data_IF_714354231304
#
_entry.id   IF_714354231304
#
_cell.length_a   1.000
_cell.length_b   1.000
_cell.length_c   1.000
_cell.angle_alpha   90.00
_cell.angle_beta   90.00
_cell.angle_gamma   90.00
#
_symmetry.space_group_name_H-M   'P 1'
#
loop_
_entity.id
_entity.type
_entity.pdbx_description
1 polymer ?
#
# COMPACT_ATOMS: atom_id res chain seq x y z
N UNK A 1 3.24 4.25 -23.72
CA UNK A 1 4.17 4.51 -22.91
C UNK A 1 4.89 3.18 -22.48
N UNK A 2 5.97 2.32 -22.62
CA UNK A 2 6.33 1.47 -21.65
C UNK A 2 6.74 1.63 -20.60
N UNK A 3 6.15 1.36 -19.15
CA UNK A 3 6.36 1.16 -18.22
C UNK A 3 7.93 0.85 -17.88
N UNK A 4 8.80 1.74 -17.70
CA UNK A 4 10.05 0.91 -17.46
C UNK A 4 10.72 0.02 -16.46
N UNK A 5 9.99 0.68 -14.89
CA UNK A 5 9.81 -0.25 -13.63
C UNK A 5 8.61 -0.52 -13.52
N UNK A 6 8.71 -2.13 -12.65
CA UNK A 6 7.22 -2.26 -12.03
C UNK A 6 7.08 -2.01 -10.66
N UNK A 7 8.11 -1.64 -9.90
CA UNK A 7 7.87 -0.55 -8.69
C UNK A 7 9.62 -0.14 -8.82
N UNK A 8 9.65 0.61 -7.60
CA UNK A 8 10.46 1.65 -7.18
C UNK A 8 11.05 1.23 -5.79
N UNK A 9 12.30 0.61 -5.55
CA UNK A 9 12.86 0.26 -3.75
C UNK A 9 13.93 1.43 -3.37
N UNK A 10 13.50 2.11 -2.25
CA UNK A 10 14.31 2.62 -1.74
C UNK A 10 15.02 1.63 -0.06
N UNK A 11 15.98 1.64 -0.44
CA UNK A 11 16.83 0.97 1.11
C UNK A 11 16.94 1.48 2.16
N UNK A 12 16.70 1.27 3.55
CA UNK A 12 17.40 1.71 5.04
C UNK A 12 17.00 3.20 4.72
N UNK A 13 15.90 3.84 4.50
CA UNK A 13 15.86 5.23 3.76
C UNK A 13 14.31 5.56 5.10
N UNK A 14 14.26 4.38 5.83
CA UNK A 14 13.26 5.31 7.10
C UNK A 14 13.81 4.92 8.43
N UNK A 15 14.68 5.80 9.28
CA UNK A 15 15.29 5.41 10.17
C UNK A 15 14.45 4.98 11.52
N UNK A 16 14.78 4.09 12.61
CA UNK A 16 14.23 4.19 13.70
C UNK A 16 13.62 5.09 14.64
N UNK A 17 13.74 6.13 14.74
CA UNK A 17 12.97 7.20 15.23
C UNK A 17 11.71 7.13 14.42
N UNK A 18 11.69 7.18 13.32
CA UNK A 18 10.61 7.95 12.13
C UNK A 18 9.44 6.38 12.46
N UNK A 19 10.28 5.45 12.12
CA UNK A 19 9.32 4.04 12.22
C UNK A 19 8.56 3.74 13.89
N UNK A 20 9.10 4.30 14.97
CA UNK A 20 8.70 4.54 16.16
C UNK A 20 7.36 5.54 16.44
N UNK A 21 7.95 6.43 15.53
CA UNK A 21 6.77 7.49 15.43
C UNK A 21 5.30 7.55 14.68
N UNK A 22 6.00 6.71 13.93
CA UNK A 22 4.76 6.11 12.94
C UNK A 22 3.84 4.98 13.85
N UNK A 23 4.69 3.94 14.26
CA UNK A 23 3.73 2.73 15.33
C UNK A 23 3.66 3.71 16.25
N UNK A 24 3.35 4.81 17.16
CA UNK A 24 3.04 5.36 18.19
C UNK A 24 1.94 6.22 17.45
N UNK A 25 1.75 6.90 16.58
CA UNK A 25 0.56 7.58 15.67
C UNK A 25 -0.48 6.63 15.46
N UNK A 26 -0.16 5.20 15.29
CA UNK A 26 -1.20 4.04 14.74
C UNK A 26 -1.71 3.95 16.19
N UNK A 27 -1.23 3.36 17.18
CA UNK A 27 -1.33 3.14 18.37
C UNK A 27 -2.52 4.21 19.05
N UNK A 28 -1.83 5.60 18.87
CA UNK A 28 -2.88 6.80 19.15
C UNK A 28 -4.50 7.15 18.48
N UNK A 29 -4.01 6.43 16.58
CA UNK A 29 -5.77 6.62 15.91
C UNK A 29 -6.44 5.09 16.83
N UNK A 30 -5.71 4.45 17.32
CA UNK A 30 -6.69 3.08 17.15
C UNK A 30 -6.64 2.08 16.12
N UNK A 31 -6.03 0.51 16.71
CA UNK A 31 -6.05 -0.54 15.53
C UNK A 31 -7.79 -1.00 15.54
N UNK A 32 -8.38 -1.11 14.64
CA UNK A 32 -9.57 -1.73 14.03
C UNK A 32 -8.84 -3.16 13.13
N UNK A 33 -9.93 -3.91 13.62
CA UNK A 33 -9.44 -4.91 12.39
C UNK A 33 -10.14 -4.33 10.90
N UNK A 34 -9.44 -4.89 9.46
CA UNK A 34 -9.45 -4.41 8.73
C UNK A 34 -10.56 -5.11 7.85
N UNK A 35 -11.27 -4.29 7.01
CA UNK A 35 -12.45 -4.52 6.51
C UNK A 35 -11.60 -4.67 4.89
N UNK A 36 -12.66 -5.19 3.85
CA UNK A 36 -12.37 -5.43 2.19
C UNK A 36 -13.52 -4.72 1.84
N UNK A 37 -13.34 -3.59 0.58
CA UNK A 37 -14.41 -2.68 0.30
C UNK A 37 -14.53 -4.03 -1.04
N UNK A 38 -16.13 -3.86 -1.43
CA UNK A 38 -16.41 -4.37 -2.46
C UNK A 38 -16.59 -2.58 -3.40
N UNK A 39 -16.86 -2.83 -4.88
CA UNK A 39 -16.96 -1.71 -6.05
C UNK A 39 -18.19 -1.72 -6.08
N UNK A 40 -19.09 -2.27 -4.77
CA UNK A 40 -20.12 -1.94 -4.74
C UNK A 40 -20.87 -0.84 -3.57
N UNK A 41 -19.88 -0.14 -2.78
CA UNK A 41 -19.90 0.07 -1.71
C UNK A 41 -20.49 0.25 -0.71
N UNK A 42 -20.74 -1.25 -0.71
CA UNK A 42 -21.22 -2.17 0.26
C UNK A 42 -20.29 -2.57 1.49
N UNK A 43 -19.79 -2.45 2.67
CA UNK A 43 -18.83 -3.07 3.31
C UNK A 43 -19.30 -4.28 3.68
N UNK A 44 -18.92 -5.92 2.72
CA UNK A 44 -19.33 -6.92 2.75
C UNK A 44 -18.85 -7.59 4.52
N UNK A 45 -19.65 -8.37 4.83
CA UNK A 45 -18.84 -8.96 5.93
C UNK A 45 -17.23 -9.36 6.15
N UNK A 46 -16.50 -9.29 6.72
CA UNK A 46 -14.78 -9.72 7.05
C UNK A 46 -15.02 -11.14 6.25
N UNK A 47 -13.89 -11.01 5.36
CA UNK A 47 -13.85 -12.27 4.56
C UNK A 47 -12.31 -12.05 5.04
N UNK A 48 -12.13 -13.17 6.53
CA UNK A 48 -10.58 -13.21 7.12
C UNK A 48 -9.36 -14.51 5.27
N UNK A 49 -10.49 -15.14 4.61
CA UNK A 49 -9.74 -15.69 3.68
C UNK A 49 -9.15 -14.70 2.69
N UNK A 50 -9.82 -13.25 2.84
CA UNK A 50 -9.17 -12.38 1.68
C UNK A 50 -8.27 -11.45 2.34
N UNK A 51 -8.58 -10.95 4.01
CA UNK A 51 -7.61 -10.09 4.45
C UNK A 51 -8.44 -10.51 6.08
N UNK A 52 -7.02 -10.73 6.77
CA UNK A 52 -6.49 -10.68 7.98
C UNK A 52 -5.86 -10.08 8.56
N UNK A 53 -6.24 -8.68 9.22
CA UNK A 53 -5.06 -7.70 9.51
C UNK A 53 -5.71 -6.96 10.63
N UNK A 54 -4.76 -6.53 11.59
CA UNK A 54 -5.43 -4.96 12.19
C UNK A 54 -4.73 -3.86 11.67
N UNK A 55 -5.47 -2.59 11.09
CA UNK A 55 -5.15 -1.34 10.61
C UNK A 55 -6.03 -0.09 11.29
N UNK A 56 -4.67 0.61 11.41
CA UNK A 56 -5.07 2.00 12.16
C UNK A 56 -4.92 3.38 10.63
N UNK A 57 -6.20 3.82 10.58
CA UNK A 57 -5.68 5.30 9.52
C UNK A 57 -5.38 6.43 10.29
N UNK A 58 -4.29 7.26 9.67
CA UNK A 58 -3.91 8.66 9.97
C UNK A 58 -3.80 9.37 9.12
N UNK A 59 -4.30 10.72 9.52
CA UNK A 59 -3.86 11.81 8.26
C UNK A 59 -2.75 13.38 8.90
N UNK A 60 -1.87 12.62 9.72
CA UNK A 60 -1.34 12.93 10.39
C UNK A 60 0.02 13.84 9.27
N UNK A 61 0.14 15.19 9.29
CA UNK A 61 1.09 15.47 8.45
C UNK A 61 2.62 15.06 8.09
N UNK A 62 2.70 14.40 9.78
CA UNK A 62 4.10 14.32 9.92
C UNK A 62 4.73 12.80 8.83
N UNK A 63 3.05 12.36 8.59
CA UNK A 63 3.39 10.73 7.84
C UNK A 63 3.41 11.10 5.98
N UNK A 64 2.89 12.15 5.78
CA UNK A 64 2.86 12.59 4.78
C UNK A 64 4.22 13.65 4.43
N UNK A 65 4.62 14.20 5.42
CA UNK A 65 6.19 14.79 4.91
C UNK A 65 7.33 14.05 4.96
N UNK A 66 6.60 12.89 5.40
CA UNK A 66 7.58 11.43 5.29
C UNK A 66 7.69 10.94 4.04
N UNK A 67 6.39 10.42 3.69
CA UNK A 67 6.08 9.82 2.34
C UNK A 67 6.23 10.34 0.65
N UNK A 68 5.20 11.54 1.39
CA UNK A 68 5.40 12.01 -0.65
C UNK A 68 6.53 12.33 -1.16
N UNK A 69 7.57 12.58 -0.30
CA UNK A 69 8.87 12.89 -1.56
C UNK A 69 9.20 11.18 -1.92
N UNK A 70 8.97 9.80 -1.37
CA UNK A 70 9.78 8.98 -1.82
C UNK A 70 8.26 8.56 -3.07
N UNK A 71 7.04 8.98 -2.76
CA UNK A 71 6.47 8.72 -4.01
C UNK A 71 6.35 9.69 -5.14
N UNK A 72 6.94 10.78 -4.91
CA UNK A 72 7.57 12.01 -6.03
C UNK A 72 9.10 11.43 -6.75
N UNK A 73 9.72 10.75 -5.93
CA UNK A 73 11.01 10.64 -6.49
C UNK A 73 11.16 9.50 -7.18
N UNK A 74 9.89 8.43 -6.53
CA UNK A 74 9.53 6.51 -7.31
C UNK A 74 9.09 7.32 -8.69
N UNK A 75 7.76 8.28 -8.51
CA UNK A 75 7.29 8.54 -9.73
C UNK A 75 7.85 9.01 -11.44
N UNK A 76 8.98 9.70 -10.50
CA UNK A 76 10.12 10.54 -12.13
C UNK A 76 11.03 9.61 -11.79
N UNK A 77 11.64 8.66 -11.09
CA UNK A 77 12.59 7.96 -11.63
C UNK A 77 12.33 6.31 -12.62
N UNK A 78 10.82 6.06 -11.50
CA UNK A 78 10.41 5.06 -12.29
C UNK A 78 10.11 4.99 -13.51
N UNK A 79 10.00 6.33 -14.13
CA UNK A 79 9.30 6.88 -15.28
C UNK A 79 8.03 6.62 -15.37
N UNK A 80 7.12 6.78 -14.48
CA UNK A 80 5.61 6.77 -14.45
C UNK A 80 5.05 8.06 -14.55
N UNK A 81 5.89 9.21 -14.05
CA UNK A 81 4.96 10.55 -14.64
C UNK A 81 3.59 10.46 -14.53
N UNK A 82 2.97 9.94 -13.43
CA UNK A 82 1.68 10.07 -13.15
C UNK A 82 1.51 11.35 -12.33
N UNK A 83 0.45 11.72 -13.29
CA UNK A 83 0.05 13.06 -12.21
C UNK A 83 -0.96 13.12 -11.25
N UNK A 84 -0.92 13.13 -9.98
CA UNK A 84 -0.77 12.64 -8.47
C UNK A 84 -0.73 13.90 -7.54
N UNK A 85 -2.05 14.05 -7.64
CA UNK A 85 -2.92 15.13 -6.92
C UNK A 85 -3.36 14.82 -5.41
N UNK A 86 -4.11 14.00 -4.96
CA UNK A 86 -4.03 13.06 -3.76
C UNK A 86 -3.94 12.43 -3.49
N UNK A 87 -3.32 12.78 -2.04
CA UNK A 87 -2.32 11.34 -0.73
C UNK A 87 -4.41 11.06 0.38
N UNK A 88 -4.78 9.28 0.18
CA UNK A 88 -5.78 8.76 1.45
C UNK A 88 -4.58 9.05 2.34
N UNK A 89 -5.66 9.21 3.53
CA UNK A 89 -5.25 8.60 5.06
C UNK A 89 -3.85 7.21 5.25
N UNK A 90 -2.55 7.36 5.44
CA UNK A 90 -1.50 6.86 5.70
C UNK A 90 -2.48 5.30 6.39
N UNK A 91 -2.33 4.14 5.53
CA UNK A 91 -2.83 2.84 6.73
C UNK A 91 -1.21 2.45 7.18
N UNK A 92 -1.62 2.16 8.59
CA UNK A 92 -0.47 1.47 9.53
C UNK A 92 -1.28 0.24 9.75
N UNK A 93 -0.73 -0.91 9.16
CA UNK A 93 -1.11 -2.37 9.33
C UNK A 93 -0.08 -2.97 10.45
N UNK A 94 -0.91 -3.69 11.33
CA UNK A 94 -0.40 -4.80 12.05
C UNK A 94 -0.58 -6.46 11.68
N UNK A 95 0.21 -7.21 11.13
CA UNK A 95 0.07 -8.54 10.96
C UNK A 95 0.50 -9.23 11.91
N UNK A 96 -0.31 -10.19 12.81
CA UNK A 96 -0.02 -11.26 13.37
C UNK A 96 -0.03 -12.34 13.17
N UNK A 97 0.27 -13.80 13.93
CA UNK A 97 0.65 -15.20 13.46
C UNK A 97 -0.64 -15.22 12.47
N UNK A 98 -0.45 -15.78 11.56
CA UNK A 98 -1.63 -16.21 10.46
C UNK A 98 -2.59 -14.99 9.70
N UNK A 99 -1.60 -13.51 10.27
CA UNK A 99 -2.86 -13.03 9.54
C UNK A 99 -1.95 -12.26 8.14
N UNK A 100 -2.47 -11.92 7.25
CA UNK A 100 -1.97 -12.25 5.86
C UNK A 100 -2.95 -10.81 5.63
N UNK A 101 -3.00 -10.87 3.24
CA UNK A 101 -3.69 -10.52 2.67
C UNK A 101 -3.62 -10.47 1.34
N UNK A 102 -4.43 -11.40 0.78
CA UNK A 102 -4.49 -12.03 -0.32
C UNK A 102 -4.49 -11.48 -1.83
N UNK A 103 -4.04 -11.82 -2.55
CA UNK A 103 -3.77 -11.27 -3.95
C UNK A 103 -4.67 -10.12 -4.19
N UNK A 104 -4.88 -9.20 -4.45
CA UNK A 104 -5.61 -7.83 -4.61
C UNK A 104 -4.64 -7.04 -5.85
N UNK A 105 -5.32 -5.75 -5.86
CA UNK A 105 -4.86 -4.43 -6.62
C UNK A 105 -5.73 -3.49 -5.69
N UNK A 106 -4.52 -2.18 -5.46
CA UNK A 106 -4.98 -1.28 -5.14
C UNK A 106 -6.00 -0.19 -5.87
N UNK A 107 -6.08 -0.66 -7.22
CA UNK A 107 -7.00 0.48 -7.82
C UNK A 107 -6.47 -0.39 -9.46
N UNK A 108 -8.01 -0.33 -10.15
CA UNK A 108 -7.68 -0.91 -11.78
C UNK A 108 -7.65 0.67 -12.45
N UNK A 109 -7.76 1.85 -12.05
CA UNK A 109 -7.91 3.05 -12.85
C UNK A 109 -9.43 3.21 -13.24
N UNK A 110 -10.58 2.46 -13.23
CA UNK A 110 -11.45 2.86 -13.45
C UNK A 110 -12.62 3.35 -12.21
N UNK A 111 -11.98 3.21 -11.24
CA UNK A 111 -12.60 3.23 -9.53
C UNK A 111 -13.52 4.51 -9.81
N UNK A 112 -14.35 4.73 -10.41
CA UNK A 112 -15.21 5.90 -10.30
C UNK A 112 -16.17 6.71 -9.41
N UNK A 113 -16.63 5.41 -9.12
CA UNK A 113 -17.75 5.24 -7.84
C UNK A 113 -17.29 5.38 -6.34
N UNK A 114 -16.20 4.72 -5.96
CA UNK A 114 -15.38 4.48 -4.67
C UNK A 114 -15.91 5.38 -3.72
N UNK A 115 -15.67 6.94 -3.92
CA UNK A 115 -15.61 8.13 -2.87
C UNK A 115 -17.03 8.27 -2.43
N UNK A 116 -17.36 8.75 -1.29
CA UNK A 116 -18.85 9.08 -0.97
C UNK A 116 -19.26 10.16 -1.44
N UNK A 117 -20.50 10.64 -1.75
CA UNK A 117 -21.09 11.56 -2.21
C UNK A 117 -20.28 12.67 -1.50
N UNK A 118 -19.61 13.88 -2.25
CA UNK A 118 -19.31 15.37 -1.54
C UNK A 118 -17.70 15.11 -1.38
N UNK A 119 -17.21 14.12 -1.75
CA UNK A 119 -16.04 14.16 -1.63
C UNK A 119 -15.86 14.68 -2.74
N UNK A 120 -14.43 15.93 -3.03
CA UNK A 120 -13.82 16.06 -4.52
C UNK A 120 -12.81 15.03 -5.27
N UNK A 121 -12.92 13.85 -4.34
CA UNK A 121 -12.47 12.46 -4.96
C UNK A 121 -13.40 11.78 -6.11
N UNK A 122 -14.12 12.43 -6.66
CA UNK A 122 -15.25 11.78 -7.28
C UNK A 122 -14.69 11.53 -8.54
N UNK A 123 -13.61 12.12 -9.22
CA UNK A 123 -13.19 11.13 -9.90
C UNK A 123 -12.27 11.38 -10.03
N UNK A 124 -11.09 10.62 -8.82
CA UNK A 124 -10.18 10.18 -8.77
C UNK A 124 -9.74 8.85 -8.88
N UNK A 125 -8.34 8.59 -9.35
CA UNK A 125 -8.06 6.73 -9.50
C UNK A 125 -6.45 6.84 -8.24
N UNK A 126 -6.59 5.69 -7.84
CA UNK A 126 -5.14 5.30 -7.20
C UNK A 126 -4.51 5.16 -8.09
N UNK A 127 -3.13 6.03 -8.22
CA UNK A 127 -2.10 5.88 -9.76
C UNK A 127 -0.91 5.01 -8.72
N UNK A 128 -0.55 5.42 -7.45
CA UNK A 128 0.58 5.10 -7.20
C UNK A 128 0.41 4.10 -5.52
N UNK A 129 0.56 3.18 -5.43
CA UNK A 129 0.63 2.65 -3.64
C UNK A 129 2.18 2.86 -3.29
N UNK A 130 2.04 3.21 -2.38
CA UNK A 130 3.28 3.49 -1.28
C UNK A 130 3.23 1.77 -0.33
N UNK A 131 4.39 1.26 -0.32
CA UNK A 131 4.66 0.73 1.50
C UNK A 131 5.81 0.96 1.65
N UNK A 132 6.04 1.00 3.48
CA UNK A 132 6.71 0.96 4.19
C UNK A 132 7.44 -0.37 5.17
N UNK A 133 8.61 -0.86 5.56
CA UNK A 133 8.36 -2.00 6.38
C UNK A 133 9.14 -1.55 7.61
N UNK A 134 8.04 -1.20 9.07
CA UNK A 134 8.07 -0.79 9.97
C UNK A 134 8.62 -1.70 11.02
N UNK A 135 9.36 -3.22 11.03
CA UNK A 135 9.75 -3.78 12.16
C UNK A 135 10.56 -4.90 11.43
N UNK A 136 11.07 -5.57 12.03
CA UNK A 136 11.94 -6.94 12.25
C UNK A 136 11.20 -7.67 13.03
N UNK A 137 11.76 -9.07 13.24
CA UNK A 137 11.76 -9.82 13.77
C UNK A 137 10.47 -10.76 14.27
N UNK A 138 9.94 -11.29 12.35
CA UNK A 138 8.82 -11.73 12.29
C UNK A 138 9.58 -12.58 11.04
N UNK A 139 8.85 -13.71 10.71
CA UNK A 139 9.25 -14.40 9.30
C UNK A 139 7.71 -14.58 9.18
N UNK A 140 7.74 -14.88 7.47
CA UNK A 140 6.46 -14.90 6.73
C UNK A 140 6.38 -13.48 6.39
N UNK A 141 5.17 -12.87 5.88
CA UNK A 141 4.55 -11.51 5.31
C UNK A 141 5.26 -10.92 4.53
N UNK A 142 6.05 -11.73 3.21
CA UNK A 142 6.75 -10.88 2.30
C UNK A 142 5.48 -10.59 1.39
N UNK A 143 5.73 -9.65 0.69
CA UNK A 143 5.10 -8.40 -0.20
C UNK A 143 5.62 -8.79 -1.37
N UNK A 144 4.77 -9.61 -2.68
CA UNK A 144 4.90 -10.29 -3.57
C UNK A 144 4.02 -9.14 -4.20
N UNK A 145 4.51 -9.39 -5.08
CA UNK A 145 3.73 -8.57 -7.29
C UNK A 145 4.16 -9.39 -7.85
N UNK A 146 2.61 -9.63 -8.58
CA UNK A 146 2.53 -10.21 -9.75
C UNK A 146 2.19 -9.07 -11.49
N UNK A 147 3.41 -9.82 -11.86
CA UNK A 147 3.26 -8.82 -13.17
C UNK A 147 2.66 -9.70 -14.65
N UNK A 148 1.02 -9.22 -14.22
CA UNK A 148 0.50 -9.61 -15.58
C UNK A 148 0.69 -9.65 -16.87
N UNK A 149 1.53 -10.76 -17.94
CA UNK A 149 1.65 -10.27 -18.89
C UNK A 149 0.80 -11.03 -20.05
N UNK A 150 0.00 -10.27 -20.88
CA UNK A 150 -0.67 -10.79 -21.80
C UNK A 150 -0.18 -12.17 -23.16
N UNK A 151 0.87 -12.30 -22.77
CA UNK A 151 1.30 -13.63 -23.51
C UNK A 151 2.40 -14.54 -23.31
N UNK A 152 2.59 -14.26 -21.64
CA UNK A 152 3.11 -15.21 -20.58
C UNK A 152 2.32 -15.82 -19.71
N UNK A 153 3.16 -16.94 -18.68
CA UNK A 153 2.60 -16.95 -17.49
C UNK A 153 3.31 -15.71 -16.63
N UNK A 154 2.65 -15.44 -15.40
CA UNK A 154 2.27 -14.11 -14.58
C UNK A 154 4.16 -14.85 -14.06
N UNK A 155 4.48 -13.79 -14.10
CA UNK A 155 6.30 -13.50 -13.27
C UNK A 155 5.57 -12.67 -11.65
N UNK A 156 5.88 -14.06 -10.95
CA UNK A 156 5.85 -13.21 -9.70
C UNK A 156 7.29 -12.71 -8.82
N UNK A 157 7.60 -11.25 -8.78
CA UNK A 157 8.44 -10.85 -8.07
C UNK A 157 8.48 -10.79 -6.41
N UNK A 158 9.22 -10.42 -5.94
CA UNK A 158 9.99 -11.05 -4.49
C UNK A 158 10.77 -9.35 -3.80
N UNK A 159 10.36 -8.56 -4.23
CA UNK A 159 11.22 -7.37 -3.55
C UNK A 159 11.35 -8.10 -1.94
N UNK A 160 12.86 -7.92 -2.23
CA UNK A 160 13.44 -8.04 -0.24
C UNK A 160 13.15 -7.00 0.64
N UNK A 161 12.36 -7.07 0.65
CA UNK A 161 12.01 -5.59 1.99
C UNK A 161 13.04 -5.85 3.15
N UNK A 162 13.48 -5.23 3.63
CA UNK A 162 14.11 -4.89 5.02
C UNK A 162 13.19 -4.18 6.44
N UNK A 163 13.51 -4.19 7.49
CA UNK A 163 13.11 -3.11 8.34
C UNK A 163 13.42 -1.58 7.81
N UNK A 164 12.98 -0.87 7.58
CA UNK A 164 13.27 0.25 6.94
C UNK A 164 13.18 0.85 5.81
N UNK A 165 12.79 0.25 5.09
CA UNK A 165 12.90 0.41 3.53
C UNK A 165 11.34 0.54 3.08
N UNK A 166 11.26 1.21 1.95
CA UNK A 166 10.38 2.11 0.86
C UNK A 166 9.90 0.97 -0.77
N UNK A 167 8.97 0.94 -0.62
CA UNK A 167 8.74 0.39 -2.17
C UNK A 167 7.55 1.59 -3.13
N UNK A 168 7.83 1.79 -3.75
CA UNK A 168 6.49 1.92 -4.35
C UNK A 168 6.32 1.63 -5.80
N UNK A 169 4.97 1.78 -6.12
CA UNK A 169 4.67 0.67 -7.22
C UNK A 169 3.11 1.10 -7.93
N UNK A 170 3.02 0.86 -9.40
CA UNK A 170 1.84 1.58 -9.52
C UNK A 170 0.46 0.77 -9.37
N UNK A 171 -0.87 1.72 -8.63
CA UNK A 171 -1.62 0.81 -8.06
C UNK A 171 -2.48 -0.16 -8.42
N UNK A 172 -2.43 -0.79 -9.59
CA UNK A 172 -2.91 -1.49 -10.78
C UNK A 172 -2.37 -2.95 -10.38
N UNK A 173 -0.70 -2.90 -10.48
CA UNK A 173 0.40 -3.77 -9.99
C UNK A 173 -0.73 -5.05 -9.19
N UNK A 174 -0.77 -6.22 -9.22
CA UNK A 174 -1.18 -7.18 -8.33
C UNK A 174 -0.29 -7.86 -7.16
N UNK A 175 -0.94 -7.42 -6.16
CA UNK A 175 0.24 -7.89 -5.07
C UNK A 175 -0.50 -8.22 -3.79
N UNK A 176 0.34 -9.25 -2.84
CA UNK A 176 -0.38 -9.75 -1.86
C UNK A 176 1.00 -9.57 -0.44
N UNK A 177 0.19 -9.55 1.01
CA UNK A 177 0.90 -9.60 1.82
C UNK A 177 1.12 -11.34 1.99
N UNK A 178 1.97 -11.94 2.21
CA UNK A 178 1.89 -13.37 2.74
C UNK A 178 1.85 -13.69 4.38
N UNK A 179 1.45 -14.66 4.71
CA UNK A 179 0.63 -14.88 5.97
C UNK A 179 2.14 -15.05 6.91
N UNK A 180 1.89 -14.36 8.04
CA UNK A 180 3.03 -14.32 9.45
C UNK A 180 3.34 -15.56 9.23
N UNK A 181 3.71 -16.42 9.71
CA UNK A 181 4.07 -17.48 10.64
C UNK A 181 4.63 -17.16 11.76
N UNK A 182 5.52 -16.34 12.58
CA UNK A 182 6.28 -16.22 13.61
C UNK A 182 6.09 -14.26 13.74
N UNK A 183 5.94 -13.86 14.62
CA UNK A 183 6.00 -12.98 15.47
C UNK A 183 4.98 -11.48 14.49
N UNK A 184 5.37 -10.42 14.99
CA UNK A 184 4.23 -9.48 14.22
C UNK A 184 5.02 -8.66 13.30
N UNK A 185 4.25 -8.01 12.05
CA UNK A 185 5.13 -7.37 10.86
C UNK A 185 3.75 -6.08 11.22
N UNK A 186 4.82 -4.73 11.09
CA UNK A 186 3.90 -3.45 11.15
C UNK A 186 5.11 -3.17 9.81
N UNK A 187 3.35 -2.96 8.90
CA UNK A 187 3.90 -1.73 7.36
C UNK A 187 3.22 -0.44 7.56
N UNK A 188 3.22 0.62 6.80
CA UNK A 188 2.30 1.56 6.60
C UNK A 188 2.28 1.55 5.30
N UNK A 189 1.16 1.56 4.39
CA UNK A 189 0.79 2.09 3.04
C UNK A 189 -0.04 3.42 2.50
N UNK A 190 0.19 4.40 1.40
CA UNK A 190 0.05 5.49 1.12
C UNK A 190 -0.73 5.12 -0.29
N UNK A 191 -2.03 5.33 -0.42
CA UNK A 191 -2.07 5.47 -1.71
C UNK A 191 -2.81 6.98 -2.28
N UNK A 192 -2.24 7.19 -3.33
CA UNK A 192 -1.56 8.25 -4.08
C UNK A 192 -2.47 8.87 -5.14
N UNK A 193 -3.04 9.68 -5.25
CA UNK A 193 -4.72 9.35 -6.38
C UNK A 193 -4.09 10.68 -7.60
N UNK A 194 -4.89 10.54 -8.67
CA UNK A 194 -5.08 11.72 -9.92
C UNK A 194 -6.00 11.34 -10.42
N UNK A 195 -5.52 12.11 -11.42
CA UNK A 195 -7.17 12.26 -12.77
C UNK A 195 -7.28 10.72 -13.42
N UNK A 196 -8.50 10.33 -13.37
CA UNK A 196 -8.10 8.47 -14.73
C UNK A 196 -7.35 9.26 -15.59
N UNK A 197 -6.79 7.41 -15.93
CA UNK A 197 -5.86 7.56 -17.17
C UNK A 197 -6.26 7.44 -18.21
N UNK A 198 -5.68 8.47 -19.07
CA UNK A 198 -6.14 8.96 -20.45
C UNK A 198 -6.26 7.68 -21.88
#
# INVERSE_FOLDING_TARGET
MINKYSYWLFSDVLPEKDRNKIKRIAKKSGYSEATTRDDDLITKPKDHTVRNTDVAFSSNQHLYNIFIPFVNSANEQGGWKYDVDWFEPVQIARYKKNQHYSWHTDGSGDHFGSYPAGADLKRKVRKLSLVACLSNGYVGGELELSLQREDQENEVLYPKMSVGDVIVFPSYVYHRSASITKGTKYSASMWCLGAPFK
#
